data_IF_319738320122
#
_entry.id   IF_319738320122
#
_cell.length_a   1.000
_cell.length_b   1.000
_cell.length_c   1.000
_cell.angle_alpha   90.00
_cell.angle_beta   90.00
_cell.angle_gamma   90.00
#
_symmetry.space_group_name_H-M   'P 1'
#
loop_
_entity.id
_entity.type
_entity.pdbx_description
1 polymer ?
#
# COMPACT_ATOMS: atom_id res chain seq x y z
N UNK A 1 6.69 -19.53 6.52
CA UNK A 1 6.07 -19.79 5.60
C UNK A 1 5.33 -18.60 5.69
N UNK A 2 5.19 -17.57 4.53
CA UNK A 2 4.42 -16.67 3.87
C UNK A 2 2.63 -16.95 3.18
N UNK A 3 2.43 -16.19 4.14
CA UNK A 3 0.74 -15.92 4.30
C UNK A 3 0.09 -15.49 2.91
N UNK A 4 -0.59 -16.25 2.51
CA UNK A 4 -1.31 -15.39 0.95
C UNK A 4 -2.11 -14.33 1.70
N UNK A 5 -2.43 -13.73 0.79
CA UNK A 5 -2.91 -12.22 1.17
C UNK A 5 -4.62 -13.15 2.01
N UNK A 6 -5.37 -13.34 1.44
CA UNK A 6 -6.88 -14.02 1.45
C UNK A 6 -6.54 -14.53 3.21
N UNK A 7 -5.43 -15.62 3.52
CA UNK A 7 -5.39 -15.52 4.84
C UNK A 7 -5.00 -14.30 5.56
N UNK A 8 -4.20 -13.29 5.56
CA UNK A 8 -4.04 -12.68 6.11
C UNK A 8 -5.85 -11.49 6.23
N UNK A 9 -6.08 -11.27 5.10
CA UNK A 9 -7.12 -10.55 5.21
C UNK A 9 -8.41 -11.23 6.09
N UNK A 10 -7.96 -12.73 6.36
CA UNK A 10 -8.91 -13.32 6.85
C UNK A 10 -8.74 -13.24 8.26
N UNK A 11 -7.75 -13.27 8.54
CA UNK A 11 -6.98 -13.32 10.16
C UNK A 11 -7.21 -11.51 10.40
N UNK A 12 -7.61 -10.45 9.92
CA UNK A 12 -7.65 -8.98 9.93
C UNK A 12 -8.94 -9.14 10.34
N UNK A 13 -9.69 -9.47 9.39
CA UNK A 13 -11.69 -9.28 9.97
C UNK A 13 -11.62 -9.85 11.38
N UNK A 14 -11.23 -11.40 11.38
CA UNK A 14 -11.71 -12.17 12.55
C UNK A 14 -11.38 -11.52 13.65
N UNK A 15 -10.17 -10.63 13.65
CA UNK A 15 -9.50 -9.46 14.99
C UNK A 15 -10.21 -8.47 15.34
N UNK A 16 -11.31 -8.11 14.16
CA UNK A 16 -12.15 -6.94 14.44
C UNK A 16 -13.25 -7.57 14.52
N UNK A 17 -13.97 -9.09 15.03
CA UNK A 17 -15.25 -9.59 15.73
C UNK A 17 -15.19 -8.95 16.95
N UNK A 18 -14.68 -9.20 18.11
CA UNK A 18 -14.91 -8.81 18.98
C UNK A 18 -14.58 -6.93 19.50
N UNK A 19 -14.18 -6.12 18.67
CA UNK A 19 -13.73 -4.75 19.01
C UNK A 19 -15.39 -4.25 19.23
N UNK A 20 -15.05 -3.16 19.57
CA UNK A 20 -16.45 -2.16 19.94
C UNK A 20 -16.56 -1.54 18.24
N UNK A 21 -17.97 -0.91 17.99
CA UNK A 21 -17.96 -0.49 16.48
C UNK A 21 -17.23 0.75 16.18
N UNK A 22 -16.64 1.40 16.65
CA UNK A 22 -15.71 2.43 16.14
C UNK A 22 -14.28 1.92 16.38
N UNK A 23 -13.94 0.85 16.05
CA UNK A 23 -12.41 -0.01 16.46
C UNK A 23 -12.23 -1.07 15.29
N UNK A 24 -14.10 -1.63 14.90
CA UNK A 24 -14.12 -2.59 13.85
C UNK A 24 -14.26 -1.50 12.50
N UNK A 25 -15.14 -0.28 12.73
CA UNK A 25 -14.64 0.75 11.30
C UNK A 25 -13.38 0.80 10.70
N UNK A 26 -12.66 1.02 12.18
CA UNK A 26 -11.45 1.27 11.34
C UNK A 26 -10.71 0.20 11.01
N UNK A 27 -10.30 -1.40 11.62
CA UNK A 27 -9.71 -2.06 10.89
C UNK A 27 -10.90 -2.48 9.68
N UNK A 28 -11.92 -2.74 9.50
CA UNK A 28 -12.77 -2.56 8.11
C UNK A 28 -12.35 -1.47 6.74
N UNK A 29 -12.54 -0.44 7.48
CA UNK A 29 -11.28 0.90 6.48
C UNK A 29 -10.16 0.37 6.13
N UNK A 30 -9.39 -0.26 7.00
CA UNK A 30 -8.03 -0.52 6.76
C UNK A 30 -7.80 -2.01 5.55
N UNK A 31 -8.39 -2.93 5.78
CA UNK A 31 -8.84 -4.02 4.91
C UNK A 31 -9.30 -3.12 3.31
N UNK A 32 -10.63 -2.23 3.09
CA UNK A 32 -11.10 -2.07 1.86
C UNK A 32 -9.54 -0.92 1.39
N UNK A 33 -8.93 -0.29 1.97
CA UNK A 33 -7.69 0.03 1.25
C UNK A 33 -6.61 -0.36 0.50
N UNK A 34 -6.79 -1.59 2.00
CA UNK A 34 -5.23 -2.69 0.88
C UNK A 34 -6.09 -3.42 -0.10
N UNK A 35 -7.68 -3.51 -0.77
CA UNK A 35 -7.91 -4.04 -1.75
C UNK A 35 -7.69 -3.08 -2.87
N UNK A 36 -7.36 -1.94 -2.65
CA UNK A 36 -7.14 -0.70 -3.74
C UNK A 36 -5.82 -0.86 -4.34
N UNK A 37 -5.16 -2.01 -3.36
CA UNK A 37 -3.63 -1.96 -3.86
C UNK A 37 -3.29 -2.58 -4.85
N UNK A 38 -2.62 -3.24 -6.47
CA UNK A 38 -2.68 -3.86 -7.54
C UNK A 38 -1.95 -4.87 -6.80
N UNK A 39 -2.49 -6.21 -7.27
CA UNK A 39 -1.58 -7.59 -6.61
C UNK A 39 -0.55 -7.75 -7.91
N UNK A 40 -0.41 -7.17 -8.76
CA UNK A 40 0.67 -7.05 -9.83
C UNK A 40 1.20 -5.80 -10.05
N UNK A 41 2.41 -5.60 -10.19
CA UNK A 41 3.41 -4.74 -10.68
C UNK A 41 2.43 -3.97 -12.19
N UNK A 42 2.33 -3.11 -11.79
CA UNK A 42 1.50 -2.13 -13.14
C UNK A 42 2.71 -2.10 -14.22
N UNK A 43 2.83 -2.46 -15.02
CA UNK A 43 3.40 -3.12 -15.92
C UNK A 43 3.35 -2.29 -17.29
N UNK A 44 2.12 -1.47 -17.12
CA UNK A 44 2.33 -0.29 -18.65
C UNK A 44 2.70 0.96 -18.09
N UNK A 45 3.75 1.03 -18.62
CA UNK A 45 4.64 2.74 -18.48
C UNK A 45 4.04 3.63 -18.64
N UNK A 46 3.11 3.74 -19.59
CA UNK A 46 2.54 4.51 -20.78
C UNK A 46 1.03 4.78 -20.60
N UNK A 47 0.12 4.11 -19.26
CA UNK A 47 -1.50 4.00 -19.38
C UNK A 47 -1.76 4.78 -18.38
N UNK A 48 -0.93 4.87 -16.68
CA UNK A 48 -1.43 5.36 -15.82
C UNK A 48 -0.83 6.92 -15.68
N UNK A 49 -1.74 7.45 -15.86
CA UNK A 49 -1.15 9.87 -15.70
C UNK A 49 -1.13 9.49 -14.29
N UNK A 50 -0.65 10.47 -13.90
CA UNK A 50 -0.42 11.07 -12.57
C UNK A 50 -1.76 11.49 -11.60
N UNK A 51 -2.62 11.52 -12.45
CA UNK A 51 -4.06 11.78 -12.03
C UNK A 51 -4.81 10.37 -11.86
N UNK A 52 -4.58 9.34 -12.43
CA UNK A 52 -5.17 8.02 -12.53
C UNK A 52 -5.06 7.41 -10.81
N UNK A 53 -3.51 7.62 -11.38
CA UNK A 53 -2.43 7.22 -9.65
C UNK A 53 -3.14 7.71 -8.41
N UNK A 54 -2.85 8.98 -8.46
CA UNK A 54 -3.46 10.00 -6.89
C UNK A 54 -4.71 9.17 -6.67
N UNK A 55 -5.63 9.54 -8.17
CA UNK A 55 -7.17 9.17 -7.48
C UNK A 55 -7.61 7.98 -7.61
N UNK A 56 -7.00 6.67 -7.96
CA UNK A 56 -7.32 5.38 -8.10
C UNK A 56 -6.35 4.61 -6.76
N UNK A 57 -4.83 4.72 -6.77
CA UNK A 57 -4.04 4.08 -6.12
C UNK A 57 -3.42 4.72 -4.79
N UNK A 58 -3.38 6.12 -5.32
CA UNK A 58 -3.02 6.60 -3.49
C UNK A 58 -4.18 6.88 -2.25
N UNK A 59 -3.46 6.43 -1.54
CA UNK A 59 -4.19 6.48 -0.47
C UNK A 59 -3.69 7.38 0.90
N UNK A 60 -3.63 8.25 1.40
CA UNK A 60 -2.52 9.30 2.57
C UNK A 60 -2.68 8.18 3.53
N UNK A 61 -3.69 7.59 3.92
CA UNK A 61 -3.75 6.20 5.28
C UNK A 61 -2.31 5.26 4.90
N UNK A 62 -2.31 4.85 3.68
CA UNK A 62 -0.87 4.05 3.33
C UNK A 62 0.00 4.06 3.61
N UNK A 63 0.66 5.36 3.18
CA UNK A 63 1.62 5.95 3.67
C UNK A 63 1.81 5.87 5.42
N UNK A 64 0.80 5.62 6.56
CA UNK A 64 0.83 5.60 7.90
C UNK A 64 1.34 4.72 8.21
N UNK A 65 0.55 3.06 7.37
CA UNK A 65 0.50 2.10 7.64
C UNK A 65 1.95 1.30 6.99
N UNK A 66 1.95 1.41 6.58
CA UNK A 66 3.93 1.46 5.97
C UNK A 66 5.21 1.84 5.80
N UNK A 67 4.91 3.07 6.90
CA UNK A 67 6.25 3.59 7.78
C UNK A 67 6.54 3.64 8.61
N UNK A 68 7.72 2.92 8.94
CA UNK A 68 8.36 3.00 10.01
C UNK A 68 9.98 4.01 10.41
N UNK A 69 8.98 5.29 11.12
CA UNK A 69 9.71 6.82 11.05
C UNK A 69 11.42 6.18 12.22
N UNK A 70 11.13 5.70 13.36
CA UNK A 70 12.41 4.81 14.19
C UNK A 70 12.99 4.42 13.10
N UNK A 71 12.42 3.80 12.27
CA UNK A 71 13.55 2.86 11.56
C UNK A 71 13.78 3.59 9.55
N UNK A 72 13.64 5.18 10.15
CA UNK A 72 13.65 6.10 8.53
C UNK A 72 13.35 4.97 7.33
N UNK A 73 11.83 4.11 8.20
CA UNK A 73 11.33 3.84 6.45
C UNK A 73 10.10 4.61 6.15
N UNK A 74 10.05 5.19 4.52
CA UNK A 74 9.07 5.59 4.58
C UNK A 74 8.26 5.27 3.26
N UNK A 75 6.96 4.97 3.39
CA UNK A 75 6.15 5.28 1.67
C UNK A 75 6.23 5.96 0.89
N UNK A 76 6.91 5.97 -0.77
CA UNK A 76 6.86 7.07 -1.56
C UNK A 76 6.06 7.00 -2.68
N UNK A 77 5.39 7.81 -3.33
CA UNK A 77 4.66 8.02 -4.84
C UNK A 77 5.91 8.79 -5.32
N UNK A 78 6.90 8.05 -6.32
CA UNK A 78 7.89 8.66 -6.89
C UNK A 78 7.20 8.95 -8.78
N UNK A 79 7.68 10.22 -9.21
CA UNK A 79 7.51 10.82 -10.62
C UNK A 79 8.40 10.53 -11.49
N UNK A 80 9.97 10.13 -10.65
CA UNK A 80 11.08 9.20 -11.44
C UNK A 80 11.66 8.04 -11.39
N UNK A 81 12.15 7.51 -12.41
CA UNK A 81 12.74 5.75 -12.60
C UNK A 81 13.90 6.10 -11.67
N UNK A 82 13.93 5.06 -10.91
CA UNK A 82 14.77 4.68 -10.54
C UNK A 82 15.88 4.07 -11.15
N UNK A 83 17.27 4.89 -11.09
CA UNK A 83 18.57 4.55 -12.26
C UNK A 83 18.73 3.03 -12.28
N UNK A 84 18.71 2.15 -10.93
CA UNK A 84 19.29 0.75 -10.71
C UNK A 84 17.87 0.11 -11.22
N UNK A 85 16.69 0.18 -11.57
CA UNK A 85 15.79 -0.73 -12.48
C UNK A 85 15.61 -0.39 -13.88
N UNK A 86 15.92 -1.06 -15.08
CA UNK A 86 15.98 -0.81 -16.16
C UNK A 86 14.53 -0.59 -16.36
N UNK A 87 14.00 0.01 -16.36
CA UNK A 87 12.43 -0.09 -17.36
C UNK A 87 11.30 0.20 -15.76
N UNK A 88 11.77 -0.75 -14.97
CA UNK A 88 10.58 0.11 -13.75
C UNK A 88 10.49 0.97 -13.07
N UNK A 89 9.40 1.69 -13.52
CA UNK A 89 8.71 2.68 -12.50
C UNK A 89 7.82 2.09 -11.28
N UNK A 90 8.53 2.37 -9.99
CA UNK A 90 8.28 1.76 -9.03
C UNK A 90 6.78 2.80 -8.86
N UNK A 91 5.87 2.92 -9.13
CA UNK A 91 5.08 3.68 -8.36
C UNK A 91 4.88 4.71 -6.96
N UNK A 92 4.47 3.17 -6.29
CA UNK A 92 5.45 3.46 -4.99
C UNK A 92 6.23 2.55 -4.68
N UNK A 93 7.44 3.52 -3.74
CA UNK A 93 8.56 2.65 -3.05
C UNK A 93 8.50 2.87 -1.34
N UNK A 94 8.60 1.83 -1.07
CA UNK A 94 9.07 1.55 0.49
C UNK A 94 10.69 1.98 0.28
N UNK A 95 11.59 2.99 1.32
CA UNK A 95 12.61 2.87 1.30
C UNK A 95 13.50 3.36 2.13
N UNK A 96 14.31 3.10 2.74
CA UNK A 96 15.10 3.86 3.94
C UNK A 96 15.56 5.39 3.27
N UNK A 97 15.06 6.25 4.30
CA UNK A 97 16.06 7.60 3.80
C UNK A 97 17.60 7.60 4.86
N UNK A 98 18.12 7.78 4.14
CA UNK A 98 19.74 8.25 4.62
C UNK A 98 19.87 9.60 5.07
#
# INVERSE_FOLDING_TARGET
KMKTRTLAELELLTMASDLDYAKHSVIWGLNLTMKKLPMNSIKIKLSIGECELWNTYFDPILSSILADPDKNIILRWANVECDRTANQRPDATISTIN
#
